data_IF_627359405502
#
_entry.id   IF_627359405502
#
_cell.length_a   1.000
_cell.length_b   1.000
_cell.length_c   1.000
_cell.angle_alpha   90.00
_cell.angle_beta   90.00
_cell.angle_gamma   90.00
#
_symmetry.space_group_name_H-M   'P 1'
#
loop_
_entity.id
_entity.type
_entity.pdbx_description
1 polymer ?
#
# COMPACT_ATOMS: atom_id res chain seq x y z
N UNK A 1 7.91 13.91 -23.35
CA UNK A 1 7.35 12.75 -23.08
C UNK A 1 6.02 12.87 -22.73
N UNK A 2 4.69 12.25 -22.70
CA UNK A 2 3.89 12.02 -22.31
C UNK A 2 3.71 11.19 -21.06
N UNK A 3 3.33 11.97 -20.06
CA UNK A 3 2.72 11.76 -19.30
C UNK A 3 1.46 11.24 -18.71
N UNK A 4 0.99 10.12 -18.23
CA UNK A 4 -0.77 9.54 -17.71
C UNK A 4 -0.61 9.67 -16.22
N UNK A 5 -2.10 10.33 -15.80
CA UNK A 5 -1.80 9.84 -14.00
C UNK A 5 -3.13 8.57 -14.31
N UNK A 6 -2.58 7.83 -13.28
CA UNK A 6 -3.71 6.70 -12.59
C UNK A 6 -4.15 6.82 -11.20
N UNK A 7 -5.03 6.29 -10.63
CA UNK A 7 -5.57 6.58 -9.37
C UNK A 7 -5.94 5.23 -8.85
N UNK A 8 -6.07 4.98 -7.65
CA UNK A 8 -5.90 3.48 -7.01
C UNK A 8 -6.53 3.74 -5.63
N UNK A 9 -7.61 3.36 -5.42
CA UNK A 9 -8.42 3.74 -4.38
C UNK A 9 -8.97 2.62 -3.75
N UNK A 10 -7.93 1.93 -2.48
CA UNK A 10 -8.64 0.46 -1.73
C UNK A 10 -10.01 1.31 -0.57
N UNK A 11 -10.93 0.23 -1.23
CA UNK A 11 -12.47 0.74 -0.73
C UNK A 11 -12.51 0.03 0.27
N UNK A 12 -13.01 1.17 1.39
CA UNK A 12 -13.97 0.74 2.87
C UNK A 12 -14.93 -0.09 2.65
N UNK A 13 -14.95 -1.05 3.10
CA UNK A 13 -16.28 -1.81 3.14
C UNK A 13 -17.39 -1.38 4.60
N UNK A 14 -18.53 -1.44 4.06
CA UNK A 14 -19.71 -1.24 5.26
C UNK A 14 -20.14 -2.64 5.12
N UNK A 15 -20.79 -2.95 6.73
CA UNK A 15 -21.59 -4.40 7.29
C UNK A 15 -22.42 -4.84 6.13
N UNK A 16 -22.24 -5.55 4.96
CA UNK A 16 -23.02 -6.27 4.87
C UNK A 16 -22.44 -8.02 3.85
N UNK A 17 -21.14 -7.66 3.87
CA UNK A 17 -20.55 -9.30 3.21
C UNK A 17 -19.36 -9.17 4.49
N UNK A 18 -19.27 -10.40 5.15
CA UNK A 18 -18.21 -10.59 6.15
C UNK A 18 -16.86 -11.09 5.42
N UNK A 19 -16.04 -10.30 5.30
CA UNK A 19 -14.48 -10.47 5.03
C UNK A 19 -12.82 -10.99 6.08
N UNK A 20 -13.39 -11.17 6.68
CA UNK A 20 -12.49 -12.32 7.55
C UNK A 20 -11.38 -10.99 7.95
N UNK A 21 -11.59 -10.96 9.09
CA UNK A 21 -10.63 -10.58 10.50
C UNK A 21 -10.00 -11.86 10.82
N UNK A 22 -8.56 -12.05 11.02
CA UNK A 22 -8.18 -12.50 12.07
C UNK A 22 -7.27 -14.13 11.60
N UNK A 23 -8.00 -14.74 10.59
CA UNK A 23 -7.41 -16.25 9.95
C UNK A 23 -7.93 -16.22 8.50
N UNK A 24 -6.75 -15.64 7.38
CA UNK A 24 -6.28 -16.02 6.21
C UNK A 24 -7.33 -17.16 5.82
N UNK A 25 -8.23 -17.22 4.96
CA UNK A 25 -8.30 -18.23 4.42
C UNK A 25 -7.33 -19.43 3.86
N UNK A 26 -7.60 -20.83 3.83
CA UNK A 26 -7.00 -21.68 2.76
C UNK A 26 -6.52 -21.11 1.47
N UNK A 27 -6.68 -20.29 1.26
CA UNK A 27 -6.55 -20.05 -0.22
C UNK A 27 -6.23 -18.97 -0.55
N UNK A 28 -4.71 -19.60 -1.29
CA UNK A 28 -3.45 -18.99 -1.57
C UNK A 28 -3.35 -19.13 -3.37
N UNK A 29 -4.30 -18.03 -3.98
CA UNK A 29 -4.31 -17.89 -5.49
C UNK A 29 -2.70 -17.44 -5.96
N UNK A 30 -2.72 -17.87 -7.19
CA UNK A 30 -1.90 -17.50 -7.74
C UNK A 30 -1.86 -16.06 -8.83
N UNK A 31 -2.96 -15.72 -8.55
CA UNK A 31 -3.70 -14.67 -9.72
C UNK A 31 -3.31 -13.46 -9.28
N UNK A 32 -3.05 -12.31 -10.10
CA UNK A 32 -2.39 -11.20 -10.21
C UNK A 32 -3.25 -9.94 -10.85
N UNK A 33 -3.30 -8.97 -11.20
CA UNK A 33 -3.04 -7.80 -12.01
C UNK A 33 -1.40 -7.23 -12.32
N UNK A 34 -1.48 -6.66 -13.39
CA UNK A 34 0.11 -5.62 -13.93
C UNK A 34 -0.83 -4.36 -14.49
N UNK A 35 0.06 -3.40 -14.15
CA UNK A 35 -0.56 -2.05 -14.61
C UNK A 35 0.00 -1.40 -15.98
N UNK A 36 1.02 -2.01 -16.19
CA UNK A 36 2.27 -1.59 -17.35
C UNK A 36 3.17 -0.70 -17.19
N UNK A 37 3.12 -0.37 -15.91
CA UNK A 37 4.17 0.34 -15.59
C UNK A 37 5.13 -0.46 -14.28
N UNK A 38 6.38 0.30 -13.63
CA UNK A 38 7.33 -0.07 -13.04
C UNK A 38 8.41 0.94 -12.48
N UNK A 39 8.28 1.01 -11.05
CA UNK A 39 9.60 1.73 -10.45
C UNK A 39 10.89 1.78 -10.99
N UNK A 40 11.86 2.80 -10.80
CA UNK A 40 13.35 2.38 -11.17
C UNK A 40 14.16 1.37 -9.97
N UNK A 41 15.07 1.67 -10.31
CA UNK A 41 15.89 0.08 -9.01
C UNK A 41 16.33 1.34 -7.80
N UNK A 42 15.99 2.63 -7.83
CA UNK A 42 16.47 3.11 -6.18
C UNK A 42 15.00 4.18 -6.78
N UNK A 43 14.53 4.05 -5.59
CA UNK A 43 13.45 5.25 -5.38
C UNK A 43 13.65 5.94 -4.35
N UNK A 44 13.75 7.26 -4.25
CA UNK A 44 14.00 8.41 -3.28
C UNK A 44 12.17 8.25 -2.52
N UNK A 45 11.78 8.16 -1.60
CA UNK A 45 10.66 8.51 -0.85
C UNK A 45 10.57 9.35 0.79
N UNK A 46 9.69 10.43 0.33
CA UNK A 46 9.79 11.36 1.58
C UNK A 46 8.21 11.24 2.43
N UNK A 47 8.09 11.64 3.82
CA UNK A 47 6.75 11.39 4.29
C UNK A 47 6.53 13.04 4.54
N UNK A 48 5.00 12.86 4.77
CA UNK A 48 4.39 13.88 5.91
C UNK A 48 3.62 13.44 6.87
N UNK A 49 4.07 13.68 8.45
CA UNK A 49 3.50 13.71 9.54
C UNK A 49 2.67 14.52 10.39
N UNK A 50 2.73 16.03 9.95
CA UNK A 50 1.79 16.98 10.78
C UNK A 50 0.37 16.46 10.28
N UNK A 51 0.11 16.14 9.41
CA UNK A 51 -1.62 15.30 9.77
C UNK A 51 -2.05 13.47 9.79
N UNK A 52 -0.87 13.08 10.43
CA UNK A 52 -1.01 11.65 10.91
C UNK A 52 -1.63 11.81 11.99
N UNK A 53 -2.87 10.75 12.41
CA UNK A 53 -2.97 10.41 13.61
C UNK A 53 -2.16 10.18 14.66
N UNK A 54 -2.34 10.65 15.88
CA UNK A 54 -1.84 10.81 16.69
C UNK A 54 -1.04 9.30 17.35
N UNK A 55 -2.11 8.27 17.28
CA UNK A 55 -1.82 7.30 17.08
C UNK A 55 -0.92 6.45 16.44
N UNK A 56 -0.46 7.07 15.20
CA UNK A 56 0.64 6.35 14.66
C UNK A 56 1.82 7.02 14.41
N UNK A 57 1.66 8.76 14.38
CA UNK A 57 2.97 9.87 14.15
C UNK A 57 3.80 9.59 14.48
N UNK A 58 4.08 8.85 15.58
CA UNK A 58 5.33 8.53 16.25
C UNK A 58 6.41 7.82 15.83
N UNK A 59 5.47 6.43 15.08
CA UNK A 59 5.89 5.32 14.50
C UNK A 59 5.81 5.32 13.04
N UNK A 60 5.33 6.43 12.56
CA UNK A 60 4.71 6.76 10.79
C UNK A 60 6.23 7.11 10.01
N UNK A 61 7.14 6.61 10.17
CA UNK A 61 8.82 6.30 9.38
C UNK A 61 8.82 5.07 9.74
N UNK A 62 8.60 4.02 10.47
CA UNK A 62 9.10 2.69 10.56
C UNK A 62 8.12 2.10 9.98
N UNK A 63 6.77 2.33 10.22
CA UNK A 63 5.87 1.80 9.59
C UNK A 63 6.17 2.06 7.79
N UNK A 64 6.47 3.22 7.31
CA UNK A 64 6.68 3.19 5.87
C UNK A 64 7.77 3.06 5.33
N UNK A 65 9.05 2.20 6.49
CA UNK A 65 9.94 1.74 6.21
C UNK A 65 10.01 0.08 6.03
N UNK A 66 8.89 0.00 6.89
CA UNK A 66 8.19 -1.56 6.78
C UNK A 66 7.32 -2.00 5.53
N UNK A 67 6.70 -1.37 5.54
CA UNK A 67 6.27 -1.58 4.29
C UNK A 67 6.89 -0.95 2.75
N UNK A 68 8.12 -0.28 2.53
CA UNK A 68 8.54 -0.41 1.43
C UNK A 68 9.64 -1.83 1.45
N UNK A 69 10.02 -2.11 2.77
CA UNK A 69 11.02 -3.39 3.02
C UNK A 69 10.13 -4.51 2.63
N UNK A 70 8.93 -5.03 2.62
CA UNK A 70 8.21 -5.94 2.32
C UNK A 70 8.45 -6.14 0.31
N UNK A 71 8.46 -5.27 -0.11
CA UNK A 71 8.52 -5.12 -1.28
C UNK A 71 10.23 -5.15 -1.72
N UNK A 72 10.72 -4.73 -1.41
CA UNK A 72 11.94 -4.75 -1.56
C UNK A 72 12.65 -6.24 -1.60
N UNK A 73 12.08 -6.97 -0.45
CA UNK A 73 12.36 -8.59 -0.13
C UNK A 73 11.16 -8.96 -1.73
N UNK A 74 10.47 -8.69 -1.98
CA UNK A 74 9.50 -9.45 -2.63
C UNK A 74 10.35 -8.97 -4.35
N UNK A 75 10.63 -8.10 -4.84
CA UNK A 75 11.59 -7.95 -6.46
C UNK A 75 13.15 -8.27 -6.17
N UNK A 76 13.08 -9.06 -4.74
CA UNK A 76 14.79 -9.61 -4.98
C UNK A 76 15.87 -8.58 -4.96
N UNK A 77 15.43 -7.08 -4.39
CA UNK A 77 16.28 -5.91 -4.25
C UNK A 77 16.55 -5.44 -5.49
N UNK A 78 15.71 -5.52 -6.83
CA UNK A 78 15.79 -4.87 -7.98
C UNK A 78 14.81 -3.77 -7.76
N UNK A 79 14.06 -3.18 -6.73
CA UNK A 79 13.84 -2.24 -6.06
C UNK A 79 14.44 -1.67 -4.79
N UNK A 80 14.90 -0.70 -4.64
CA UNK A 80 15.30 -0.16 -3.01
C UNK A 80 14.66 0.81 -2.89
N UNK A 81 14.44 1.52 -1.53
CA UNK A 81 13.80 2.72 -1.14
C UNK A 81 14.42 3.36 -0.47
N UNK A 82 14.91 4.41 -0.37
CA UNK A 82 15.38 5.65 0.50
C UNK A 82 14.86 6.63 0.85
N UNK A 83 14.80 6.50 2.29
CA UNK A 83 14.09 7.43 2.91
C UNK A 83 14.60 9.44 2.97
N UNK A 84 14.19 10.30 2.83
CA UNK A 84 14.80 11.48 1.99
C UNK A 84 14.28 12.71 3.26
N UNK A 85 13.63 11.80 4.46
CA UNK A 85 13.09 12.49 5.61
C UNK A 85 11.42 13.01 5.30
N UNK A 86 11.51 14.41 5.92
CA UNK A 86 10.18 14.84 5.88
C UNK A 86 9.68 15.71 4.94
N UNK A 87 8.68 15.92 4.40
CA UNK A 87 7.95 16.89 3.28
C UNK A 87 6.87 17.69 3.93
N UNK A 88 6.79 19.11 3.83
CA UNK A 88 5.43 19.67 3.99
C UNK A 88 4.05 19.44 2.90
N UNK A 89 4.63 18.85 2.11
CA UNK A 89 3.36 18.25 0.75
C UNK A 89 2.57 17.53 2.04
N UNK A 90 1.09 17.99 1.30
CA UNK A 90 -0.14 17.49 2.30
C UNK A 90 -1.52 16.29 1.26
N UNK A 91 -0.96 16.70 -0.11
CA UNK A 91 -1.22 16.13 -1.34
C UNK A 91 -0.74 15.41 -2.31
N UNK A 92 -1.48 14.74 -3.30
CA UNK A 92 -0.66 14.70 -4.42
C UNK A 92 -0.57 15.81 -5.75
N UNK A 93 0.60 15.23 -6.22
CA UNK A 93 1.08 16.38 -7.38
C UNK A 93 2.04 15.72 -8.05
N UNK A 94 2.42 15.79 -9.32
CA UNK A 94 3.28 15.54 -10.59
C UNK A 94 4.28 16.50 -9.55
N UNK A 95 5.08 16.50 -9.12
CA UNK A 95 6.40 17.36 -8.77
C UNK A 95 7.83 16.28 -8.88
N UNK A 96 7.51 15.57 -8.48
CA UNK A 96 8.79 14.58 -8.76
C UNK A 96 9.38 13.99 -7.72
N UNK A 97 8.51 14.50 -6.65
CA UNK A 97 9.06 13.75 -5.03
C UNK A 97 8.19 12.82 -5.05
N UNK A 98 8.47 11.10 -4.72
CA UNK A 98 7.33 10.34 -3.98
C UNK A 98 7.23 10.25 -3.01
N UNK A 99 5.72 10.78 -2.41
CA UNK A 99 5.22 11.13 -1.00
C UNK A 99 4.55 10.21 -0.82
N UNK A 100 4.29 9.99 0.87
CA UNK A 100 3.48 8.63 1.49
C UNK A 100 2.58 10.12 2.69
N UNK A 101 1.48 10.56 2.42
CA UNK A 101 1.54 11.94 3.16
C UNK A 101 -0.27 11.73 3.64
N UNK A 102 -0.95 12.58 4.31
CA UNK A 102 -2.35 12.41 4.83
C UNK A 102 -2.99 13.49 4.38
N UNK A 103 -4.10 13.47 4.15
CA UNK A 103 -5.37 14.39 3.83
C UNK A 103 -6.33 13.98 3.29
N UNK A 104 -7.57 14.85 2.67
CA UNK A 104 -8.57 14.40 2.37
C UNK A 104 -8.53 13.71 1.11
N UNK A 105 -9.00 12.34 0.88
CA UNK A 105 -9.47 11.58 0.15
C UNK A 105 -11.10 11.42 -0.15
N UNK A 106 -11.15 10.57 -1.33
CA UNK A 106 -12.64 10.36 -1.88
C UNK A 106 -13.65 9.56 -0.55
N UNK A 107 -14.60 9.64 -0.47
CA UNK A 107 -15.37 9.40 1.06
C UNK A 107 -15.26 8.01 1.23
N UNK A 108 -15.02 7.03 0.73
CA UNK A 108 -15.03 5.71 0.52
C UNK A 108 -13.44 5.23 0.16
N UNK A 109 -12.30 5.84 0.36
CA UNK A 109 -11.45 5.80 0.04
C UNK A 109 -10.14 5.09 1.35
N UNK A 110 -9.72 4.49 1.80
CA UNK A 110 -8.67 4.57 2.85
C UNK A 110 -7.19 5.02 2.74
N UNK A 111 -7.16 5.04 1.59
CA UNK A 111 -5.69 5.77 0.93
C UNK A 111 -5.72 5.74 -0.44
N UNK A 112 -5.14 6.78 -1.43
CA UNK A 112 -5.36 6.51 -2.80
C UNK A 112 -3.85 7.25 -3.08
N UNK A 113 -2.86 5.56 -3.90
CA UNK A 113 -2.08 6.03 -5.00
C UNK A 113 -2.19 6.53 -5.91
N UNK A 114 -1.63 7.71 -6.34
CA UNK A 114 -1.35 8.68 -7.64
C UNK A 114 -0.25 8.12 -7.92
N UNK A 115 0.02 7.21 -9.91
CA UNK A 115 0.99 7.27 -10.34
C UNK A 115 1.00 7.95 -11.72
N UNK A 116 2.33 8.75 -12.03
CA UNK A 116 2.39 9.29 -13.22
C UNK A 116 3.51 8.27 -13.85
N UNK A 117 3.26 7.91 -15.03
CA UNK A 117 3.94 7.11 -15.51
C UNK A 117 4.59 7.49 -16.90
N UNK A 118 5.95 7.26 -17.85
CA UNK A 118 6.08 7.45 -19.15
C UNK A 118 5.32 6.11 -19.97
N UNK A 119 4.74 6.94 -20.82
CA UNK A 119 3.70 5.83 -21.70
C UNK A 119 4.25 4.91 -22.41
N UNK A 120 5.70 5.66 -22.83
CA UNK A 120 6.57 4.80 -24.05
C UNK A 120 7.26 3.74 -23.29
N UNK A 121 7.86 4.05 -21.92
CA UNK A 121 8.74 2.98 -21.35
C UNK A 121 7.62 2.37 -20.38
N UNK A 122 6.73 2.38 -19.57
CA UNK A 122 6.02 2.10 -18.35
C UNK A 122 7.43 2.90 -17.31
N UNK A 123 8.02 3.95 -16.90
CA UNK A 123 8.96 4.18 -15.76
C UNK A 123 7.93 5.02 -15.31
N UNK A 124 7.89 4.66 -13.92
CA UNK A 124 7.43 6.15 -12.57
C UNK A 124 7.94 6.75 -13.00
N UNK A 125 7.51 8.60 -13.02
CA UNK A 125 8.30 9.40 -13.03
C UNK A 125 7.69 10.05 -11.18
N UNK A 126 6.71 10.45 -11.21
CA UNK A 126 6.41 10.33 -9.04
C UNK A 126 5.26 9.15 -9.15
N UNK A 127 5.32 9.04 -8.19
CA UNK A 127 4.13 8.31 -7.22
C UNK A 127 3.54 8.26 -5.59
N UNK A 128 2.53 9.15 -5.37
CA UNK A 128 1.96 9.52 -4.19
C UNK A 128 1.01 8.61 -3.47
N UNK A 129 1.35 8.77 -2.03
CA UNK A 129 0.01 8.01 -1.48
C UNK A 129 -0.03 9.20 -0.36
N UNK A 130 -2.06 8.69 -0.63
CA UNK A 130 -2.31 9.75 0.33
C UNK A 130 -3.40 8.98 1.57
N UNK A 131 -3.17 8.74 2.31
CA UNK A 131 -4.16 8.53 3.17
C UNK A 131 -5.25 9.31 4.00
N UNK A 132 -6.09 8.73 3.80
CA UNK A 132 -7.59 9.25 4.34
C UNK A 132 -7.53 9.72 5.89
N UNK A 133 -7.45 11.01 6.21
CA UNK A 133 -7.64 11.40 7.24
C UNK A 133 -8.78 11.59 8.35
N UNK A 134 -9.96 10.88 7.70
CA UNK A 134 -11.48 11.14 8.25
C UNK A 134 -11.50 9.63 8.73
N UNK A 135 -10.77 8.59 8.47
CA UNK A 135 -10.82 7.09 8.77
C UNK A 135 -10.24 7.16 10.48
N UNK A 136 -10.65 5.93 11.15
CA UNK A 136 -9.53 5.55 12.81
C UNK A 136 -8.73 4.78 12.21
N UNK A 137 -7.10 5.65 12.54
CA UNK A 137 -5.93 4.18 12.29
C UNK A 137 -5.59 4.02 13.56
N UNK A 138 -4.91 3.01 13.54
CA UNK A 138 -4.08 2.80 14.47
C UNK A 138 -2.97 1.60 13.63
N UNK A 139 -1.66 1.49 14.56
CA UNK A 139 -0.51 0.64 14.02
C UNK A 139 -0.33 -0.47 15.17
N UNK A 140 -0.50 -2.05 14.50
CA UNK A 140 -0.27 -3.04 15.32
C UNK A 140 1.70 -3.37 14.86
N UNK A 141 2.25 -3.40 16.35
CA UNK A 141 4.02 -3.83 15.97
C UNK A 141 3.78 -5.34 15.60
N UNK A 142 4.11 -5.72 13.72
CA UNK A 142 4.34 -6.89 13.65
C UNK A 142 5.29 -7.65 14.38
N UNK A 143 6.10 -7.30 15.03
CA UNK A 143 6.99 -8.17 16.16
C UNK A 143 6.14 -8.68 17.01
N UNK A 144 5.53 -8.31 17.43
CA UNK A 144 4.60 -8.69 18.69
C UNK A 144 2.83 -9.62 18.36
N UNK A 145 3.04 -9.73 17.16
CA UNK A 145 1.95 -10.50 16.58
C UNK A 145 2.29 -11.28 15.58
N UNK A 146 1.49 -12.32 15.08
CA UNK A 146 1.15 -13.05 13.81
C UNK A 146 0.43 -12.75 12.88
N UNK A 147 0.95 -11.58 12.48
CA UNK A 147 0.15 -10.85 11.24
C UNK A 147 -0.91 -11.57 10.58
N UNK A 148 -0.55 -13.01 10.34
CA UNK A 148 -1.53 -13.93 9.27
C UNK A 148 -2.59 -14.61 10.39
N UNK A 149 -2.08 -14.63 11.42
CA UNK A 149 -3.10 -15.32 12.72
C UNK A 149 -4.01 -14.84 13.32
N UNK A 150 -3.26 -13.31 13.89
CA UNK A 150 -3.85 -12.54 14.69
C UNK A 150 -4.50 -11.03 14.02
N UNK A 151 -4.80 -11.11 14.96
CA UNK A 151 -5.54 -9.22 14.54
C UNK A 151 -5.21 -8.39 15.66
N UNK A 152 -5.44 -6.94 14.69
CA UNK A 152 -5.16 -5.84 15.61
C UNK A 152 -6.00 -5.24 16.40
N UNK A 153 -6.19 -4.10 16.82
CA UNK A 153 -7.52 -3.38 17.51
C UNK A 153 -8.66 -3.54 16.41
N UNK A 154 -10.03 -4.11 16.65
CA UNK A 154 -11.02 -3.64 15.61
C UNK A 154 -11.74 -2.58 15.83
N UNK A 155 -11.15 -1.57 16.34
CA UNK A 155 -11.57 -0.26 16.23
C UNK A 155 -11.14 0.81 14.75
N UNK A 156 -9.92 0.34 14.33
CA UNK A 156 -8.70 0.98 13.44
C UNK A 156 -8.33 0.11 12.75
N UNK A 157 -8.30 0.81 10.89
CA UNK A 157 -7.65 0.32 10.15
C UNK A 157 -5.92 0.62 10.87
N UNK A 158 -5.35 -0.61 10.17
CA UNK A 158 -3.62 -0.68 10.33
C UNK A 158 -3.00 0.16 8.98
N UNK A 159 -1.81 0.81 9.80
CA UNK A 159 -1.39 1.80 8.49
C UNK A 159 -0.59 0.95 8.11
N UNK A 160 0.02 0.03 8.26
CA UNK A 160 1.18 -0.59 7.77
C UNK A 160 0.67 -1.79 6.69
N UNK A 161 -0.20 -2.60 6.86
CA UNK A 161 -1.66 -3.03 6.53
C UNK A 161 -1.79 -2.40 4.64
N UNK A 162 -2.37 -1.84 5.20
CA UNK A 162 -2.88 -0.59 4.13
C UNK A 162 -1.57 -0.01 2.90
N UNK A 163 -0.79 0.49 4.19
CA UNK A 163 0.72 1.20 3.10
C UNK A 163 1.29 -0.14 2.39
N UNK A 164 1.19 -1.44 2.56
CA UNK A 164 1.98 -2.69 2.33
C UNK A 164 1.21 -2.70 0.61
N UNK A 165 -0.80 -2.58 0.84
CA UNK A 165 -1.07 -2.63 -0.13
C UNK A 165 -1.17 -1.36 -1.19
N UNK A 166 -0.77 -0.25 -0.91
CA UNK A 166 -0.63 0.98 -1.87
C UNK A 166 0.75 0.67 -2.06
N UNK A 167 1.27 0.46 -1.75
CA UNK A 167 3.11 0.35 -2.11
C UNK A 167 3.11 -1.02 -3.01
N UNK A 168 2.09 -1.79 -3.44
CA UNK A 168 2.08 -2.89 -4.41
C UNK A 168 1.37 -2.12 -5.73
N UNK A 169 0.73 -1.16 -5.82
CA UNK A 169 0.52 0.16 -6.49
C UNK A 169 1.66 0.95 -7.05
N UNK A 170 2.38 1.34 -6.04
CA UNK A 170 3.93 1.72 -6.51
C UNK A 170 4.68 1.21 -7.57
N UNK A 171 4.56 -0.07 -7.32
CA UNK A 171 5.33 -1.83 -7.80
C UNK A 171 4.91 -1.89 -9.22
N UNK A 172 3.76 -1.25 -9.44
CA UNK A 172 2.99 -1.98 -10.73
C UNK A 172 1.67 -2.88 -11.18
N UNK A 173 1.58 -3.04 -9.61
CA UNK A 173 0.20 -4.37 -9.41
C UNK A 173 -1.07 -3.52 -9.13
N UNK A 174 -1.85 -4.35 -10.04
CA UNK A 174 -3.87 -3.96 -10.19
C UNK A 174 -4.26 -4.32 -8.91
N UNK A 175 -5.51 -3.79 -8.26
CA UNK A 175 -6.39 -4.43 -7.52
C UNK A 175 -6.80 -5.89 -7.99
N UNK A 176 -7.24 -6.55 -6.45
CA UNK A 176 -7.59 -7.84 -6.62
C UNK A 176 -8.93 -7.49 -6.16
N UNK A 177 -10.31 -8.51 -6.73
CA UNK A 177 -11.58 -7.85 -6.23
C UNK A 177 -12.27 -9.67 -6.05
N UNK A 178 -11.75 -10.47 -6.81
CA UNK A 178 -12.67 -11.78 -6.66
C UNK A 178 -12.84 -12.37 -4.78
N UNK A 179 -13.85 -12.85 -4.30
CA UNK A 179 -14.03 -13.80 -3.25
C UNK A 179 -12.67 -14.31 -3.05
N UNK A 180 -11.89 -15.25 -3.73
CA UNK A 180 -11.28 -16.03 -3.55
C UNK A 180 -9.90 -15.59 -3.55
N UNK A 181 -9.44 -14.06 -3.86
CA UNK A 181 -8.29 -13.52 -3.57
C UNK A 181 -8.27 -12.36 -2.55
N UNK A 182 -9.45 -12.80 -1.64
CA UNK A 182 -9.32 -11.50 -0.37
C UNK A 182 -8.36 -11.23 0.85
N UNK A 183 -7.18 -12.67 0.79
CA UNK A 183 -5.56 -12.91 1.54
C UNK A 183 -4.67 -11.79 0.76
N UNK A 184 -5.10 -11.82 -0.51
CA UNK A 184 -4.08 -11.58 -1.09
C UNK A 184 -3.67 -10.03 -0.73
N UNK A 185 -2.43 -9.21 -0.73
CA UNK A 185 -2.41 -7.90 -0.13
C UNK A 185 -3.01 -6.85 -1.08
N UNK A 186 -2.81 -7.04 -2.77
CA UNK A 186 -3.63 -6.39 -3.43
C UNK A 186 -5.10 -6.32 -3.37
N UNK A 187 -5.61 -7.37 -2.61
CA UNK A 187 -7.27 -7.43 -2.27
C UNK A 187 -7.48 -5.93 -1.81
N UNK A 188 -8.50 -5.27 -3.06
CA UNK A 188 -8.91 -3.58 -2.92
C UNK A 188 -9.84 -3.15 -1.95
N UNK A 189 -10.20 -4.41 -0.74
CA UNK A 189 -10.97 -3.87 0.63
C UNK A 189 -10.51 -4.32 2.00
N UNK A 190 -10.12 -3.71 2.79
CA UNK A 190 -9.35 -3.53 4.07
C UNK A 190 -10.66 -3.79 5.25
N UNK A 191 -10.27 -4.29 5.96
CA UNK A 191 -11.47 -4.28 7.54
C UNK A 191 -10.35 -3.89 8.61
N UNK A 192 -11.66 -3.22 9.91
CA UNK A 192 -10.62 -2.83 10.70
C UNK A 192 -10.05 -3.78 11.40
N UNK A 193 -8.83 -3.67 12.08
CA UNK A 193 -8.28 -4.71 12.62
C UNK A 193 -7.58 -5.79 11.74
N UNK A 194 -7.53 -5.79 10.17
CA UNK A 194 -6.90 -6.45 9.21
C UNK A 194 -5.09 -5.79 9.46
N UNK A 195 -4.41 -7.30 9.67
CA UNK A 195 -2.95 -7.07 9.60
C UNK A 195 -2.37 -7.73 8.29
N UNK A 196 -3.25 -9.41 8.02
CA UNK A 196 -2.51 -10.11 7.06
C UNK A 196 -1.73 -9.65 6.03
N UNK A 197 -2.15 -8.01 5.64
CA UNK A 197 -1.55 -7.57 3.85
C UNK A 197 -0.31 -6.67 4.39
N UNK A 198 0.23 -6.88 5.61
CA UNK A 198 1.34 -6.59 5.98
C UNK A 198 2.54 -7.41 5.49
N UNK A 199 1.91 -8.59 5.00
CA UNK A 199 2.77 -10.04 4.14
C UNK A 199 2.06 -9.85 3.12
N UNK A 200 2.97 -10.76 2.09
CA UNK A 200 2.27 -10.64 0.33
C UNK A 200 2.15 -12.04 0.31
N UNK A 201 1.30 -12.75 -0.25
CA UNK A 201 0.77 -14.26 -0.91
C UNK A 201 1.45 -14.20 -2.14
N UNK A 202 0.81 -15.59 -2.84
CA UNK A 202 1.68 -16.23 -3.96
C UNK A 202 1.28 -15.81 -4.66
N UNK A 203 0.16 -14.77 -5.29
CA UNK A 203 -0.16 -14.44 -6.02
C UNK A 203 0.50 -12.60 -6.36
N UNK A 204 0.43 -12.30 -5.48
CA UNK A 204 1.41 -11.05 -5.26
C UNK A 204 2.87 -11.05 -5.45
N UNK A 205 3.78 -12.18 -4.88
CA UNK A 205 4.99 -12.64 -5.59
C UNK A 205 5.24 -12.81 -6.54
N UNK A 206 3.96 -13.43 -7.44
CA UNK A 206 4.19 -13.94 -8.57
C UNK A 206 4.05 -12.85 -9.85
N UNK A 207 3.21 -11.65 -9.45
CA UNK A 207 3.09 -10.38 -10.06
C UNK A 207 4.30 -9.53 -9.78
N UNK A 208 4.74 -9.38 -9.11
CA UNK A 208 6.33 -9.08 -8.21
C UNK A 208 7.39 -9.40 -9.55
N UNK A 209 7.40 -10.60 -9.66
CA UNK A 209 8.42 -11.53 -10.43
C UNK A 209 8.44 -11.19 -12.07
N UNK A 210 6.76 -11.05 -12.24
CA UNK A 210 6.55 -10.44 -13.76
C UNK A 210 6.61 -9.11 -14.14
N UNK A 211 6.74 -8.29 -13.56
CA UNK A 211 6.86 -7.09 -13.41
C UNK A 211 8.61 -6.74 -13.37
N UNK A 212 9.18 -7.83 -12.74
CA UNK A 212 10.62 -7.87 -12.33
C UNK A 212 11.56 -8.57 -12.01
N UNK A 213 11.61 -9.49 -13.98
CA UNK A 213 12.09 -10.52 -13.67
C UNK A 213 13.31 -11.00 -13.59
#
# INVERSE_FOLDING_TARGET
>A
MKVSVREYHPKEKNFAQAVIACDPTTGDPVTYGITGWRLPSNVHYRINTSNAPSSVRSNFQNIAASSFQTWTGASGGKVSFVYDGKTSSSRARLDFQNTVVWGRTSSNALAVTYTWYYTNTGQVADVDTVFNNRVKWGWTDPSTVNVETQCGPTTSYDVQDVLTHETGHWMGLDDRYAPSEKDLTMFGYASPGELKKEGLQTGDLAGIAAIYP
#
